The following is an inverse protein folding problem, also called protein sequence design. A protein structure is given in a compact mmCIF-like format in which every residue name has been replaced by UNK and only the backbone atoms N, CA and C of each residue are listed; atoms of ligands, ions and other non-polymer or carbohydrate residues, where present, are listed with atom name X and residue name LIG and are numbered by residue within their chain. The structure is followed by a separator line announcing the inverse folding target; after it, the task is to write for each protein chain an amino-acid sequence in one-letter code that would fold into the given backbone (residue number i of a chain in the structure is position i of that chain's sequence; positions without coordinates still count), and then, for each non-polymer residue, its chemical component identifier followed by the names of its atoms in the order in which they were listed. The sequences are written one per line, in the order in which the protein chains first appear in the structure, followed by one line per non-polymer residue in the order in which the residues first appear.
data_IF_513404375682
#
_entry.id   IF_513404375682
#
_cell.length_a   1.000
_cell.length_b   1.000
_cell.length_c   1.000
_cell.angle_alpha   90.00
_cell.angle_beta   90.00
_cell.angle_gamma   90.00
#
_symmetry.space_group_name_H-M   'P 1'
#
loop_
_entity.id
_entity.type
_entity.pdbx_description
1 polymer ?
#
# COMPACT_ATOMS: atom_id res chain seq x y z
N UNK A 1 -11.93 13.64 17.14
CA UNK A 1 -11.16 13.59 15.91
C UNK A 1 -10.13 12.10 15.70
N UNK A 2 -10.27 11.27 14.68
CA UNK A 2 -9.10 10.17 15.05
C UNK A 2 -8.19 10.26 14.47
N UNK A 3 -7.52 9.52 15.73
CA UNK A 3 -5.39 10.03 15.39
C UNK A 3 -4.87 8.63 15.02
N UNK A 4 -5.67 7.74 14.51
CA UNK A 4 -4.76 6.31 13.81
C UNK A 4 -5.54 5.82 12.82
N UNK A 5 -5.50 5.25 12.21
CA UNK A 5 -5.51 3.96 11.19
C UNK A 5 -5.59 2.72 11.35
N UNK A 6 -6.51 1.61 11.19
CA UNK A 6 -6.08 0.57 11.44
C UNK A 6 -7.30 0.06 10.05
N UNK A 7 -6.08 -0.48 9.25
CA UNK A 7 -7.03 -1.68 8.05
C UNK A 7 -7.14 -2.78 8.74
N UNK A 8 -8.58 -3.59 8.30
CA UNK A 8 -8.22 -4.82 8.74
C UNK A 8 -8.52 -5.81 7.40
N UNK A 9 -7.46 -6.52 7.66
CA UNK A 9 -7.03 -7.48 6.56
C UNK A 9 -7.98 -8.87 6.96
N UNK A 10 -8.42 -9.69 5.93
CA UNK A 10 -8.56 -11.22 6.18
C UNK A 10 -7.21 -12.18 5.47
N UNK A 11 -6.55 -12.86 6.05
CA UNK A 11 -5.66 -13.45 5.65
C UNK A 11 -6.25 -15.19 5.92
N UNK A 12 -5.54 -15.93 4.91
CA UNK A 12 -5.73 -17.34 5.47
C UNK A 12 -4.69 -18.19 5.87
N UNK A 13 -3.28 -17.39 5.85
CA UNK A 13 -2.64 -18.43 7.47
C UNK A 13 -1.98 -16.91 7.54
N UNK A 14 -2.20 -16.51 9.21
CA UNK A 14 -1.48 -15.44 9.95
C UNK A 14 0.02 -15.94 10.04
N UNK A 15 0.54 -17.05 9.78
CA UNK A 15 2.02 -17.01 10.27
C UNK A 15 2.75 -16.68 8.75
N UNK A 16 2.33 -16.96 7.88
CA UNK A 16 2.71 -16.83 6.37
C UNK A 16 2.70 -15.09 5.69
N UNK A 17 1.55 -14.63 6.31
CA UNK A 17 1.12 -13.44 6.07
C UNK A 17 2.23 -12.04 7.12
N UNK A 18 2.56 -12.48 8.11
CA UNK A 18 3.57 -12.08 9.55
C UNK A 18 5.15 -12.40 8.56
N UNK A 19 5.31 -13.68 8.04
CA UNK A 19 6.55 -13.91 7.56
C UNK A 19 6.96 -12.85 6.20
N UNK A 20 5.70 -12.81 5.35
CA UNK A 20 5.73 -11.82 4.05
C UNK A 20 6.30 -11.14 4.77
N UNK A 21 5.74 -10.15 5.73
CA UNK A 21 5.38 -8.42 5.87
C UNK A 21 6.53 -8.45 6.38
N UNK A 22 7.60 -9.04 7.50
CA UNK A 22 8.55 -9.28 8.34
C UNK A 22 9.74 -9.00 6.84
N UNK A 23 9.62 -10.09 5.36
CA UNK A 23 10.57 -9.97 4.40
C UNK A 23 10.47 -8.56 3.73
N UNK A 24 9.19 -7.68 3.26
CA UNK A 24 9.20 -6.43 3.00
C UNK A 24 10.07 -5.86 3.92
N UNK A 25 10.28 -5.58 5.05
CA UNK A 25 11.10 -4.97 6.32
C UNK A 25 10.18 -4.39 7.50
N UNK A 26 8.71 -4.58 7.78
CA UNK A 26 7.37 -4.13 8.57
C UNK A 26 7.94 -5.10 9.91
N UNK A 27 7.72 -4.08 11.02
CA UNK A 27 7.51 -4.88 12.24
C UNK A 27 5.64 -5.29 12.49
N UNK A 28 5.37 -5.67 14.10
CA UNK A 28 4.52 -6.32 14.35
C UNK A 28 4.35 -5.64 15.75
N UNK A 29 3.52 -5.03 16.14
CA UNK A 29 3.35 -4.49 17.72
C UNK A 29 2.69 -5.89 18.40
N UNK A 30 3.69 -6.35 19.19
CA UNK A 30 3.46 -7.79 20.06
C UNK A 30 2.37 -7.73 20.74
N UNK A 31 2.39 -6.19 21.14
CA UNK A 31 1.00 -6.27 22.48
C UNK A 31 -0.40 -6.28 21.23
N UNK A 32 -1.01 -6.33 20.33
CA UNK A 32 -1.96 -6.59 20.25
C UNK A 32 -1.51 -7.75 19.01
N UNK A 33 -0.67 -8.43 18.53
CA UNK A 33 -0.18 -9.78 17.90
C UNK A 33 -0.53 -11.11 19.32
N UNK A 34 -1.62 -12.07 18.32
CA UNK A 34 -1.49 -13.11 19.15
C UNK A 34 -1.96 -14.69 17.80
N UNK A 35 -3.17 -15.77 18.24
CA UNK A 35 -3.30 -16.60 17.01
C UNK A 35 -4.23 -16.24 15.74
N UNK A 36 -4.92 -15.54 16.67
CA UNK A 36 -6.23 -14.72 15.88
C UNK A 36 -5.48 -13.63 15.11
N UNK A 37 -4.84 -12.71 15.48
CA UNK A 37 -4.63 -11.40 14.91
C UNK A 37 -3.40 -11.00 15.03
N UNK A 38 -2.75 -10.34 13.59
CA UNK A 38 -1.30 -9.81 13.99
C UNK A 38 -1.62 -7.85 13.92
N UNK A 39 -0.78 -7.63 14.49
CA UNK A 39 -0.94 -5.35 14.29
C UNK A 39 0.38 -5.43 13.55
N UNK A 40 0.52 -5.24 12.00
CA UNK A 40 1.26 -4.74 11.48
C UNK A 40 1.88 -3.37 11.29
N UNK A 41 2.85 -2.71 11.25
CA UNK A 41 3.05 -1.42 11.71
C UNK A 41 3.70 -0.90 10.69
N UNK A 42 3.16 -0.09 9.96
CA UNK A 42 3.42 0.71 8.66
C UNK A 42 4.17 1.78 8.56
N UNK A 43 3.16 2.66 9.61
CA UNK A 43 3.95 3.70 10.70
C UNK A 43 3.60 4.08 11.68
N UNK A 44 3.90 5.26 12.36
CA UNK A 44 3.60 5.73 13.60
C UNK A 44 2.50 5.62 14.34
N UNK A 45 1.27 6.05 13.39
CA UNK A 45 0.01 6.26 13.41
C UNK A 45 -1.05 5.19 12.23
N UNK A 46 -0.21 4.36 11.35
CA UNK A 46 -0.70 3.34 10.31
C UNK A 46 -0.33 2.19 10.42
N UNK A 47 -1.84 1.62 10.72
CA UNK A 47 -1.23 -0.46 11.04
C UNK A 47 -2.46 -0.71 9.94
N UNK A 48 -1.90 -1.88 9.85
CA UNK A 48 -3.23 -2.82 8.95
C UNK A 48 -2.80 -4.18 10.16
N UNK A 49 -4.25 -4.74 10.40
CA UNK A 49 -4.53 -5.65 10.85
C UNK A 49 -4.53 -7.02 10.49
N UNK A 50 -3.14 -7.98 10.47
CA UNK A 50 -4.00 -9.16 9.63
C UNK A 50 -4.82 -9.94 10.23
N UNK A 51 -5.83 -10.56 10.32
CA UNK A 51 -6.58 -11.56 10.63
C UNK A 51 -7.20 -12.84 10.23
N UNK A 52 -7.23 -13.83 10.97
CA UNK A 52 -7.64 -15.15 10.46
C UNK A 52 -9.25 -14.77 9.82
N UNK A 53 -9.28 -15.67 8.51
CA UNK A 53 -11.05 -15.46 8.11
C UNK A 53 -11.94 -15.60 9.13
N UNK A 54 -11.60 -16.91 10.06
CA UNK A 54 -12.21 -16.67 11.61
C UNK A 54 -12.91 -15.78 12.03
N UNK A 55 -11.71 -15.31 12.46
CA UNK A 55 -11.75 -14.10 13.46
C UNK A 55 -12.38 -12.85 12.59
N UNK A 56 -11.66 -12.53 11.51
CA UNK A 56 -12.37 -11.30 10.70
C UNK A 56 -13.91 -11.62 10.49
N UNK A 57 -14.72 -12.63 10.45
CA UNK A 57 -15.96 -13.22 10.12
C UNK A 57 -16.88 -12.81 11.05
N UNK A 58 -16.17 -12.42 12.16
CA UNK A 58 -16.92 -11.78 13.69
C UNK A 58 -17.25 -10.31 13.44
N UNK A 59 -16.61 -9.85 12.26
CA UNK A 59 -16.16 -8.22 12.68
C UNK A 59 -17.60 -7.47 11.53
N UNK A 60 -18.16 -8.54 10.32
CA UNK A 60 -19.10 -8.43 9.48
C UNK A 60 -20.44 -9.35 9.31
N UNK A 61 -21.53 -8.58 8.63
CA UNK A 61 -22.45 -10.16 8.56
C UNK A 61 -22.54 -9.89 7.12
N UNK A 62 -21.63 -9.56 6.09
CA UNK A 62 -20.95 -10.06 4.78
C UNK A 62 -20.53 -10.87 4.40
N UNK A 63 -20.21 -11.40 3.20
CA UNK A 63 -18.98 -12.69 3.06
C UNK A 63 -18.29 -11.63 2.59
N UNK A 64 -16.85 -12.19 3.57
CA UNK A 64 -15.29 -12.26 2.93
C UNK A 64 -15.18 -12.07 1.44
N UNK A 65 -14.77 -10.70 0.81
CA UNK A 65 -14.53 -11.06 -0.49
C UNK A 65 -13.00 -11.90 -0.94
N UNK A 66 -13.37 -12.66 -1.91
CA UNK A 66 -11.96 -13.25 -2.44
C UNK A 66 -11.13 -12.10 -3.08
N UNK A 67 -10.30 -11.11 -2.29
CA UNK A 67 -9.51 -10.56 -2.83
C UNK A 67 -8.42 -11.10 -4.53
N UNK A 68 -8.58 -12.16 -4.73
CA UNK A 68 -7.97 -12.82 -6.15
C UNK A 68 -8.92 -12.93 -7.10
N UNK A 69 -9.99 -12.26 -6.55
CA UNK A 69 -11.33 -12.68 -7.35
C UNK A 69 -11.79 -11.24 -7.87
N UNK A 70 -11.64 -10.24 -6.79
CA UNK A 70 -12.41 -8.94 -6.54
C UNK A 70 -11.89 -7.71 -5.80
N UNK A 71 -11.64 -6.90 -6.20
CA UNK A 71 -11.17 -5.41 -5.28
C UNK A 71 -11.96 -4.90 -5.04
N UNK A 72 -11.81 -4.49 -3.97
CA UNK A 72 -12.50 -3.82 -2.59
C UNK A 72 -11.88 -2.63 -1.94
N UNK A 73 -10.28 -2.51 -1.96
CA UNK A 73 -9.81 -1.42 -1.24
C UNK A 73 -8.52 -1.70 -1.97
N UNK A 74 -7.80 -0.31 -2.35
CA UNK A 74 -6.20 -0.31 -2.92
C UNK A 74 -5.78 0.48 -1.62
N UNK A 75 -4.44 -0.28 -1.29
CA UNK A 75 -3.46 0.55 -0.06
C UNK A 75 -2.44 1.12 -0.43
N UNK A 76 -2.42 2.55 -0.30
CA UNK A 76 -1.18 3.03 -0.91
C UNK A 76 -0.60 3.65 0.20
N UNK A 77 0.83 3.18 -0.17
CA UNK A 77 2.37 3.92 1.03
C UNK A 77 3.07 4.70 0.16
N UNK A 78 3.35 5.78 0.90
CA UNK A 78 4.40 6.53 0.21
C UNK A 78 5.73 5.53 1.06
N UNK A 79 6.55 6.15 -0.32
CA UNK A 79 8.07 6.04 -0.01
C UNK A 79 9.18 7.00 -0.55
N UNK A 80 10.31 6.71 0.59
CA UNK A 80 11.03 7.71 0.17
C UNK A 80 11.76 8.20 -0.74
N UNK A 81 11.85 7.02 -1.64
CA UNK A 81 12.94 7.11 -3.05
C UNK A 81 12.28 6.18 -3.86
N UNK A 82 12.33 6.64 -5.59
CA UNK A 82 11.98 5.72 -6.23
C UNK A 82 12.91 4.42 -6.41
N UNK A 83 13.93 4.03 -6.04
CA UNK A 83 14.47 2.96 -5.70
C UNK A 83 13.77 2.17 -4.60
N UNK A 84 13.57 3.21 -3.47
CA UNK A 84 12.83 2.36 -2.37
C UNK A 84 11.02 1.61 -3.11
N UNK A 85 10.94 2.44 -3.72
CA UNK A 85 8.88 1.85 -4.43
C UNK A 85 9.81 0.33 -4.61
N UNK A 86 10.49 0.72 -5.95
CA UNK A 86 11.34 -0.96 -6.36
C UNK A 86 11.63 -1.67 -5.46
N UNK A 87 12.54 -1.72 -4.47
CA UNK A 87 12.91 -2.52 -3.32
C UNK A 87 11.90 -3.16 -2.72
N UNK A 88 10.82 -2.59 -2.57
CA UNK A 88 10.00 -2.83 -1.68
C UNK A 88 9.05 -3.72 -2.65
N UNK A 89 8.89 -3.51 -3.95
CA UNK A 89 7.94 -3.98 -4.65
C UNK A 89 8.79 -5.79 -4.99
N UNK A 90 10.12 -5.84 -5.48
CA UNK A 90 10.80 -6.79 -5.78
C UNK A 90 10.67 -7.92 -4.52
N UNK A 91 10.88 -7.03 -3.03
CA UNK A 91 11.06 -8.15 -1.48
C UNK A 91 9.42 -8.19 -1.97
N UNK A 92 8.63 -7.75 -2.17
CA UNK A 92 7.04 -8.75 -1.99
C UNK A 92 7.27 -9.52 -3.07
N UNK A 93 7.21 -10.02 -4.43
CA UNK A 93 7.41 -10.52 -5.06
C UNK A 93 8.45 -11.73 -4.75
N UNK A 94 9.72 -11.60 -4.43
CA UNK A 94 10.47 -12.73 -3.52
C UNK A 94 9.71 -13.68 -2.32
N UNK A 95 9.06 -12.61 -1.95
CA UNK A 95 8.45 -13.37 -0.54
C UNK A 95 6.90 -13.92 -1.14
N UNK A 96 6.54 -14.26 -1.92
CA UNK A 96 5.86 -15.21 -3.06
C UNK A 96 4.52 -14.38 -3.51
N UNK A 97 4.88 -12.77 -3.21
CA UNK A 97 3.56 -11.60 -3.74
C UNK A 97 3.05 -11.59 -5.40
N UNK A 98 2.31 -10.73 -5.69
CA UNK A 98 2.30 -11.23 -7.50
C UNK A 98 2.50 -9.54 -7.74
N UNK A 99 2.71 -8.82 -9.25
CA UNK A 99 2.97 -7.95 -9.58
C UNK A 99 1.28 -7.69 -10.43
N UNK A 100 0.52 -7.09 -9.83
CA UNK A 100 -0.82 -6.80 -10.73
C UNK A 100 -1.25 -5.45 -11.79
N UNK A 101 0.06 -4.53 -10.82
CA UNK A 101 -0.22 -3.22 -12.22
C UNK A 101 1.24 -3.01 -12.45
N UNK A 102 1.54 -2.83 -13.69
CA UNK A 102 2.51 -2.56 -14.34
C UNK A 102 3.55 -1.02 -13.72
N UNK A 103 4.41 -0.41 -13.24
CA UNK A 103 4.65 0.37 -12.63
C UNK A 103 4.68 1.68 -13.61
N UNK A 104 3.96 2.76 -13.01
CA UNK A 104 3.49 4.20 -13.43
C UNK A 104 4.41 5.38 -13.09
N UNK A 105 5.29 6.01 -13.68
CA UNK A 105 6.00 6.92 -14.05
C UNK A 105 5.74 8.25 -14.80
N UNK A 106 5.16 9.31 -13.98
CA UNK A 106 4.88 10.53 -14.12
C UNK A 106 5.67 11.52 -14.32
N UNK A 107 7.40 11.45 -13.87
CA UNK A 107 8.43 12.42 -13.45
C UNK A 107 8.26 13.08 -12.44
N UNK A 108 7.19 13.17 -11.70
CA UNK A 108 7.14 14.07 -10.50
C UNK A 108 7.02 12.82 -9.25
N UNK A 109 5.94 11.55 -10.08
CA UNK A 109 5.34 10.43 -9.15
C UNK A 109 5.79 8.96 -9.69
N UNK A 110 6.49 8.48 -9.03
CA UNK A 110 6.81 7.10 -9.39
C UNK A 110 6.08 6.08 -8.58
N UNK A 111 5.37 4.97 -8.58
CA UNK A 111 4.31 4.25 -8.27
C UNK A 111 4.94 3.01 -8.99
N UNK A 112 4.61 1.41 -7.76
CA UNK A 112 4.53 0.57 -8.26
C UNK A 112 3.44 -1.03 -7.63
N UNK A 113 3.55 -1.43 -7.60
CA UNK A 113 2.03 -2.51 -6.87
C UNK A 113 2.35 -3.48 -7.03
N UNK A 114 1.86 -4.50 -5.95
CA UNK A 114 1.72 -5.59 -5.64
C UNK A 114 0.96 -6.20 -4.76
N UNK A 115 -0.07 -7.52 -5.24
CA UNK A 115 -0.77 -8.42 -4.46
C UNK A 115 0.16 -9.03 -3.65
N UNK A 116 -0.56 -8.90 -2.02
CA UNK A 116 0.03 -9.88 -1.00
C UNK A 116 -0.33 -11.15 -1.17
N UNK A 117 0.09 -12.35 -0.20
CA UNK A 117 -0.17 -14.05 -0.66
C UNK A 117 -1.77 -14.03 -0.51
N UNK A 118 -2.74 -13.15 0.05
CA UNK A 118 -3.97 -12.99 0.13
C UNK A 118 -4.71 -12.30 -0.93
N UNK A 119 -4.18 -12.03 -1.99
CA UNK A 119 -4.75 -10.75 -3.16
C UNK A 119 -4.92 -9.52 -2.82
N UNK A 120 -4.57 -8.75 -1.42
CA UNK A 120 -5.01 -7.64 -1.12
C UNK A 120 -3.92 -7.15 -2.22
N UNK A 121 -4.33 -5.63 -2.67
CA UNK A 121 -3.48 -4.82 -3.61
C UNK A 121 -2.98 -3.41 -2.69
N UNK A 122 -1.44 -3.49 -2.66
CA UNK A 122 -0.86 -2.70 -2.22
C UNK A 122 -0.45 -1.26 -3.12
N UNK A 123 -0.22 -0.17 -3.34
CA UNK A 123 0.47 0.49 -3.73
C UNK A 123 2.07 1.94 -3.49
N UNK A 124 2.89 1.50 -3.94
CA UNK A 124 3.96 2.09 -3.13
C UNK A 124 4.62 2.93 -4.28
N UNK A 125 3.76 4.22 -3.47
CA UNK A 125 4.27 5.29 -4.50
C UNK A 125 5.13 6.18 -3.79
N UNK A 126 6.48 6.90 -4.54
CA UNK A 126 7.28 8.26 -4.92
C UNK A 126 6.30 9.49 -4.93
N UNK A 127 6.66 10.43 -4.30
CA UNK A 127 6.37 12.09 -4.88
C UNK A 127 7.79 12.77 -4.73
N UNK A 128 8.10 13.56 -5.97
CA UNK A 128 9.36 14.28 -6.22
C UNK A 128 8.53 15.42 -6.00
N UNK A 129 8.09 16.29 -4.95
CA UNK A 129 7.85 17.64 -5.05
C UNK A 129 8.32 18.58 -5.22
N UNK A 130 9.78 18.27 -5.91
CA UNK A 130 10.72 19.75 -6.50
C UNK A 130 10.39 19.13 -7.90
N UNK A 131 10.07 18.44 -8.46
CA UNK A 131 9.64 18.27 -9.72
C UNK A 131 8.32 18.22 -10.20
N UNK A 132 7.09 17.92 -8.76
CA UNK A 132 5.64 18.58 -9.06
C UNK A 132 5.59 20.20 -9.09
N UNK A 133 6.28 20.60 -8.11
CA UNK A 133 6.60 21.98 -8.25
C UNK A 133 7.32 22.58 -9.56
N UNK A 134 7.86 22.42 -10.11
CA UNK A 134 8.24 22.43 -11.50
C UNK A 134 7.24 22.54 -12.40
N UNK A 135 6.59 21.37 -12.96
CA UNK A 135 5.51 21.03 -13.53
C UNK A 135 4.90 21.77 -13.48
N UNK A 136 4.02 22.33 -11.79
CA UNK A 136 2.89 22.87 -12.09
C UNK A 136 3.35 24.65 -12.64
N UNK A 137 4.95 25.08 -12.30
CA UNK A 137 5.12 26.06 -12.66
C UNK A 137 5.36 25.93 -13.92
N UNK A 138 5.95 25.14 -14.87
CA UNK A 138 5.41 25.38 -16.38
C UNK A 138 4.29 25.35 -17.23
N UNK A 139 3.41 24.51 -16.32
CA UNK A 139 2.06 24.26 -17.23
C UNK A 139 1.16 25.72 -16.79
N UNK A 140 1.48 26.57 -15.22
CA UNK A 140 0.70 27.86 -15.25
C UNK A 140 1.78 29.05 -16.44
N UNK A 141 2.82 29.07 -16.67
CA UNK A 141 3.10 30.03 -17.25
C UNK A 141 2.88 29.72 -19.01
N UNK A 142 2.76 27.96 -19.31
CA UNK A 142 1.59 27.52 -20.51
C UNK A 142 0.70 28.48 -20.50
N UNK A 143 0.05 28.37 -19.64
CA UNK A 143 -1.74 28.40 -19.87
C UNK A 143 -1.55 30.28 -20.11
N UNK A 144 -0.48 30.92 -18.91
CA UNK A 144 -0.34 32.62 -19.35
C UNK A 144 0.12 32.43 -20.55
N UNK A 145 1.12 32.30 -21.78
CA UNK A 145 1.52 32.39 -22.35
C UNK A 145 0.35 32.68 -23.35
N UNK A 146 -0.56 31.06 -23.71
CA UNK A 146 -1.45 31.32 -24.22
C UNK A 146 -2.77 32.54 -24.42
N UNK A 147 -2.88 32.43 -22.96
CA UNK A 147 -3.94 33.59 -22.60
C UNK A 147 -3.44 35.60 -23.16
N UNK A 148 -1.89 35.51 -23.48
CA UNK A 148 -1.57 36.75 -23.62
C UNK A 148 -1.14 36.78 -25.12
N UNK A 149 -1.15 35.90 -25.99
CA UNK A 149 -1.60 35.48 -27.54
C UNK A 149 -2.33 36.06 -28.28
N UNK A 150 -3.60 36.29 -27.55
CA UNK A 150 -5.05 36.18 -27.76
C UNK A 150 -5.73 37.47 -27.80
#
# INVERSE_FOLDING_TARGET
MANKIFVNLPVQDLQKSMDFFRHLGFGFNMQFTNHAAACLVLGDNIFAMLLTHEHFAAFTKKPIADARQTTEVLIALDAESREAVDTMVRRAVEAGGTIYADPQDHGWMYGHSFADLDGHQWEIGFMDEAALKQMMNAQGAANAGELAAN
#
